data_IF_417822922852
#
_entry.id   IF_417822922852
#
_cell.length_a   1.000
_cell.length_b   1.000
_cell.length_c   1.000
_cell.angle_alpha   90.00
_cell.angle_beta   90.00
_cell.angle_gamma   90.00
#
_symmetry.space_group_name_H-M   'P 1'
#
loop_
_entity.id
_entity.type
_entity.pdbx_description
1 polymer ?
#
# COMPACT_ATOMS: atom_id res chain seq x y z
N UNK A 1 -44.36 24.80 -7.65
CA UNK A 1 -44.83 23.20 -7.64
C UNK A 1 -43.72 22.10 -7.17
N UNK A 2 -43.88 22.06 -5.71
CA UNK A 2 -42.69 21.71 -4.63
C UNK A 2 -43.06 20.23 -5.40
N UNK A 3 -41.81 19.79 -5.70
CA UNK A 3 -41.57 18.10 -5.71
C UNK A 3 -40.80 17.51 -4.26
N UNK A 4 -42.20 17.10 -3.75
CA UNK A 4 -41.45 16.66 -2.20
C UNK A 4 -41.23 15.08 -2.70
N UNK A 5 -40.35 14.90 -2.91
CA UNK A 5 -39.47 13.45 -2.73
C UNK A 5 -40.76 12.56 -1.47
N UNK A 6 -40.90 11.62 -1.62
CA UNK A 6 -41.98 10.78 -1.15
C UNK A 6 -41.16 9.94 0.45
N UNK A 7 -40.96 10.90 1.50
CA UNK A 7 -39.99 10.47 2.58
C UNK A 7 -40.76 8.77 2.79
N UNK A 8 -40.09 8.25 2.21
CA UNK A 8 -40.25 6.64 2.51
C UNK A 8 -40.59 6.53 4.45
N UNK A 9 -41.62 6.22 4.86
CA UNK A 9 -41.70 5.79 6.16
C UNK A 9 -40.62 4.84 6.70
N UNK A 10 -39.96 5.18 7.66
CA UNK A 10 -38.89 4.82 8.48
C UNK A 10 -39.50 3.33 8.90
N UNK A 11 -39.33 2.33 8.12
CA UNK A 11 -40.04 1.16 8.58
C UNK A 11 -37.98 0.94 9.49
N UNK A 12 -39.02 0.06 10.81
CA UNK A 12 -37.71 -0.33 11.92
C UNK A 12 -36.71 -1.54 10.94
N UNK A 13 -36.05 -0.76 11.47
CA UNK A 13 -34.66 -1.46 10.75
C UNK A 13 -34.63 -3.23 10.61
N UNK A 14 -35.47 -4.08 11.65
CA UNK A 14 -35.64 -5.33 11.72
C UNK A 14 -36.61 -5.70 10.86
N UNK A 15 -37.43 -5.26 10.06
CA UNK A 15 -38.27 -5.20 8.85
C UNK A 15 -37.92 -5.25 7.43
N UNK A 16 -36.55 -5.33 7.31
CA UNK A 16 -36.37 -5.20 5.94
C UNK A 16 -36.11 -6.79 5.80
N UNK A 17 -36.60 -7.41 5.18
CA UNK A 17 -36.00 -8.82 4.35
C UNK A 17 -34.96 -9.19 3.91
N UNK A 18 -34.61 -10.26 3.73
CA UNK A 18 -32.96 -10.80 3.09
C UNK A 18 -32.73 -10.23 1.71
N UNK A 19 -33.82 -10.33 0.67
CA UNK A 19 -33.99 -9.75 -0.11
C UNK A 19 -33.60 -8.52 -0.80
N UNK A 20 -33.64 -7.42 0.34
CA UNK A 20 -33.60 -5.99 0.18
C UNK A 20 -31.80 -5.67 -0.09
N UNK A 21 -30.87 -6.81 0.06
CA UNK A 21 -29.49 -6.45 0.16
C UNK A 21 -29.13 -6.93 -1.04
N UNK A 22 -29.56 -6.09 -1.76
CA UNK A 22 -29.11 -6.80 -3.47
C UNK A 22 -27.72 -6.02 -3.90
N UNK A 23 -26.93 -7.08 -4.55
CA UNK A 23 -25.60 -6.22 -5.33
C UNK A 23 -26.02 -5.47 -6.01
N UNK A 24 -25.68 -4.11 -6.21
CA UNK A 24 -25.85 -3.00 -7.05
C UNK A 24 -24.49 -3.41 -8.21
N UNK A 25 -24.98 -3.13 -9.93
CA UNK A 25 -24.17 -3.59 -10.51
C UNK A 25 -23.16 -2.89 -10.80
N UNK A 26 -22.73 -1.74 -10.09
CA UNK A 26 -21.79 -1.06 -9.99
C UNK A 26 -20.35 -1.53 -8.91
N UNK A 27 -20.97 -2.78 -8.12
CA UNK A 27 -20.48 -3.15 -7.22
C UNK A 27 -19.40 -4.30 -7.94
N UNK A 28 -19.51 -4.23 -8.99
CA UNK A 28 -18.24 -5.43 -9.64
C UNK A 28 -17.14 -4.77 -9.94
N UNK A 29 -16.95 -3.11 -9.78
CA UNK A 29 -15.70 -2.47 -9.13
C UNK A 29 -14.82 -2.82 -8.70
N UNK A 30 -15.33 -3.12 -7.35
CA UNK A 30 -14.67 -4.08 -6.16
C UNK A 30 -14.09 -5.78 -6.64
N UNK A 31 -14.40 -6.30 -7.97
CA UNK A 31 -13.79 -7.41 -8.16
C UNK A 31 -12.08 -7.62 -8.45
N UNK A 32 -11.65 -6.75 -8.76
CA UNK A 32 -9.71 -6.76 -8.72
C UNK A 32 -9.26 -6.35 -7.30
N UNK A 33 -10.09 -6.06 -6.08
CA UNK A 33 -9.38 -5.30 -4.85
C UNK A 33 -9.53 -6.48 -3.96
N UNK A 34 -8.05 -7.12 -2.99
CA UNK A 34 -8.46 -7.83 -2.02
C UNK A 34 -7.97 -7.05 -0.74
N UNK A 35 -8.65 -7.50 -0.14
CA UNK A 35 -9.24 -6.31 1.17
C UNK A 35 -8.92 -7.48 2.36
N UNK A 36 -8.33 -6.62 3.43
CA UNK A 36 -8.73 -7.25 4.52
C UNK A 36 -9.56 -6.49 5.53
N UNK A 37 -10.36 -7.27 6.36
CA UNK A 37 -11.31 -7.04 7.33
C UNK A 37 -11.12 -6.96 8.62
N UNK A 38 -10.38 -6.16 9.44
CA UNK A 38 -10.51 -6.64 10.63
C UNK A 38 -11.13 -6.74 11.87
N UNK A 39 -11.93 -7.38 12.41
CA UNK A 39 -12.77 -7.43 13.30
C UNK A 39 -11.71 -7.61 14.78
N UNK A 40 -12.34 -5.98 15.34
CA UNK A 40 -11.34 -5.56 16.42
C UNK A 40 -11.87 -6.52 17.93
N UNK A 41 -10.98 -6.84 18.58
CA UNK A 41 -10.44 -7.68 19.65
C UNK A 41 -10.25 -8.85 19.50
N UNK A 42 -10.50 -9.62 20.59
CA UNK A 42 -11.13 -11.00 20.67
C UNK A 42 -10.31 -11.80 21.57
N UNK A 43 -10.20 -12.74 22.16
CA UNK A 43 -9.53 -13.90 22.95
C UNK A 43 -8.93 -13.02 24.52
N UNK A 44 -10.34 -11.92 24.76
CA UNK A 44 -10.33 -11.29 25.94
C UNK A 44 -11.45 -11.68 26.73
N UNK A 45 -12.55 -12.64 26.41
CA UNK A 45 -13.50 -12.64 26.84
C UNK A 45 -14.01 -13.31 28.49
N UNK A 46 -12.69 -13.49 28.52
CA UNK A 46 -12.26 -14.24 30.32
C UNK A 46 -11.82 -12.72 31.30
N UNK A 47 -11.76 -11.40 30.81
CA UNK A 47 -11.67 -10.36 31.61
C UNK A 47 -12.47 -10.02 32.01
N UNK A 48 -13.27 -9.83 33.40
CA UNK A 48 -14.48 -9.06 33.65
C UNK A 48 -14.22 -7.47 33.37
N UNK A 49 -15.47 -6.79 32.33
CA UNK A 49 -15.89 -6.07 31.74
C UNK A 49 -15.58 -5.32 30.66
N UNK A 50 -13.67 -6.33 30.27
CA UNK A 50 -13.16 -6.16 28.95
C UNK A 50 -14.32 -5.59 27.62
N UNK A 51 -14.54 -4.42 27.32
CA UNK A 51 -15.21 -3.99 26.05
C UNK A 51 -16.26 -4.60 25.83
N UNK A 52 -17.29 -4.49 26.79
CA UNK A 52 -18.86 -5.27 27.21
C UNK A 52 -19.77 -3.91 27.43
N UNK A 53 -21.03 -4.15 26.70
CA UNK A 53 -21.92 -3.24 27.10
C UNK A 53 -22.64 -3.03 28.28
N UNK A 54 -23.74 -2.38 28.59
CA UNK A 54 -24.37 -2.78 30.09
C UNK A 54 -25.25 -3.56 29.88
N UNK A 55 -25.58 -4.62 29.25
CA UNK A 55 -26.15 -5.97 29.51
C UNK A 55 -24.96 -7.18 29.24
N UNK A 56 -23.77 -6.72 29.10
CA UNK A 56 -22.77 -7.84 28.96
C UNK A 56 -21.82 -8.13 27.65
N UNK A 57 -22.43 -7.38 26.70
CA UNK A 57 -22.35 -8.24 25.59
C UNK A 57 -21.02 -8.09 24.94
N UNK A 58 -20.42 -8.45 23.90
CA UNK A 58 -18.69 -8.05 23.92
C UNK A 58 -18.89 -7.87 22.80
N UNK A 59 -18.24 -6.15 22.64
CA UNK A 59 -18.16 -5.90 21.36
C UNK A 59 -17.18 -6.50 20.43
N UNK A 60 -16.00 -7.57 20.52
CA UNK A 60 -15.42 -8.65 19.74
C UNK A 60 -16.45 -9.57 19.25
N UNK A 61 -17.79 -10.07 19.56
CA UNK A 61 -18.52 -10.84 18.68
C UNK A 61 -19.13 -9.99 18.00
N UNK A 62 -19.58 -8.36 18.09
CA UNK A 62 -20.57 -7.74 17.46
C UNK A 62 -19.65 -7.67 16.20
N UNK A 63 -18.07 -7.13 15.85
CA UNK A 63 -17.30 -6.70 15.14
C UNK A 63 -17.08 -7.71 14.30
N UNK A 64 -16.87 -9.37 14.88
CA UNK A 64 -17.14 -10.51 14.16
C UNK A 64 -18.38 -10.60 13.07
N UNK A 65 -19.22 -10.65 13.73
CA UNK A 65 -20.59 -10.40 13.11
C UNK A 65 -20.99 -9.61 12.05
N UNK A 66 -20.52 -8.41 11.98
CA UNK A 66 -20.19 -7.72 11.00
C UNK A 66 -19.34 -7.80 9.98
N UNK A 67 -17.95 -8.57 10.21
CA UNK A 67 -16.89 -8.55 9.22
C UNK A 67 -17.70 -9.69 8.18
N UNK A 68 -17.86 -11.03 9.12
CA UNK A 68 -18.35 -12.46 8.10
C UNK A 68 -19.77 -11.63 7.36
N UNK A 69 -20.62 -10.67 7.69
CA UNK A 69 -21.52 -9.86 6.51
C UNK A 69 -20.99 -9.15 5.39
N UNK A 70 -20.03 -8.66 6.02
CA UNK A 70 -19.41 -7.71 5.27
C UNK A 70 -18.48 -8.47 3.99
N UNK A 71 -17.99 -9.57 4.80
CA UNK A 71 -16.98 -10.88 3.80
C UNK A 71 -18.42 -11.30 2.91
N UNK A 72 -19.13 -11.64 3.15
CA UNK A 72 -20.37 -12.47 2.17
C UNK A 72 -21.13 -11.19 0.69
N UNK A 73 -21.27 -10.11 0.97
CA UNK A 73 -21.35 -9.10 0.09
C UNK A 73 -20.15 -8.72 -0.45
N UNK A 74 -18.88 -8.66 -0.14
CA UNK A 74 -17.84 -8.14 -0.44
C UNK A 74 -17.29 -9.23 -1.69
N UNK A 75 -17.45 -10.59 -1.52
CA UNK A 75 -17.09 -11.98 -2.45
C UNK A 75 -18.28 -12.32 -3.14
N UNK A 76 -19.34 -11.61 -2.92
CA UNK A 76 -20.66 -11.60 -3.88
C UNK A 76 -20.42 -10.63 -5.19
N UNK A 77 -19.88 -9.37 -4.28
CA UNK A 77 -19.20 -9.02 -5.86
C UNK A 77 -17.93 -9.02 -6.82
N UNK A 78 -17.18 -10.17 -6.22
CA UNK A 78 -16.36 -10.71 -6.59
C UNK A 78 -14.95 -10.42 -6.35
N UNK A 79 -14.74 -9.35 -5.22
CA UNK A 79 -13.83 -9.13 -4.24
C UNK A 79 -13.15 -9.88 -3.43
N UNK A 80 -11.56 -10.11 -3.36
CA UNK A 80 -11.12 -10.78 -2.40
C UNK A 80 -11.09 -10.51 -0.64
N UNK A 81 -11.71 -11.74 0.21
CA UNK A 81 -11.53 -10.81 1.53
C UNK A 81 -10.62 -11.88 2.48
N UNK A 82 -9.86 -11.20 3.08
CA UNK A 82 -9.13 -12.20 3.90
C UNK A 82 -9.41 -10.99 5.12
N UNK A 83 -10.00 -12.24 6.56
CA UNK A 83 -10.05 -11.82 7.52
C UNK A 83 -8.41 -12.05 8.54
N UNK A 84 -8.50 -11.09 9.96
CA UNK A 84 -7.79 -10.64 10.57
C UNK A 84 -7.91 -12.27 11.94
N UNK A 85 -9.13 -12.16 11.64
CA UNK A 85 -9.31 -13.31 13.03
C UNK A 85 -10.64 -14.08 12.94
N UNK A 86 -11.27 -15.17 12.36
CA UNK A 86 -12.14 -15.84 12.29
C UNK A 86 -13.36 -16.21 13.56
N UNK A 87 -12.12 -15.95 14.38
CA UNK A 87 -12.90 -16.54 15.68
C UNK A 87 -12.89 -15.76 17.35
N UNK A 88 -12.72 -16.23 18.29
CA UNK A 88 -12.59 -15.45 19.76
C UNK A 88 -10.69 -15.55 19.90
N UNK A 89 -10.10 -15.09 19.29
CA UNK A 89 -8.79 -15.45 19.19
C UNK A 89 -8.05 -14.09 19.78
N UNK A 90 -7.00 -14.02 20.21
CA UNK A 90 -6.19 -12.67 20.94
C UNK A 90 -5.01 -12.96 19.42
N UNK A 91 -5.64 -11.38 18.67
CA UNK A 91 -4.29 -11.12 17.40
C UNK A 91 -3.90 -10.21 17.98
N UNK A 92 -2.42 -9.54 17.99
CA UNK A 92 -1.89 -8.43 18.52
C UNK A 92 -1.92 -7.52 17.36
N UNK A 93 -2.67 -6.38 17.29
CA UNK A 93 -2.10 -5.14 16.35
C UNK A 93 -1.11 -5.24 15.34
N UNK A 94 -0.03 -5.38 15.70
CA UNK A 94 1.16 -5.57 14.74
C UNK A 94 0.58 -7.10 13.60
N UNK A 95 0.50 -7.96 14.54
CA UNK A 95 0.15 -9.59 13.76
C UNK A 95 -1.05 -9.34 12.64
N UNK A 96 -2.25 -8.15 13.10
CA UNK A 96 -3.38 -7.99 11.85
C UNK A 96 -2.81 -7.18 10.89
N UNK A 97 -2.26 -6.54 10.97
CA UNK A 97 -1.40 -5.81 9.63
C UNK A 97 -0.44 -6.48 9.25
N UNK A 98 0.77 -7.20 9.63
CA UNK A 98 1.31 -8.13 9.20
C UNK A 98 0.30 -9.36 8.12
N UNK A 99 -0.69 -10.10 8.91
CA UNK A 99 -1.49 -10.99 7.90
C UNK A 99 -1.72 -10.08 6.92
N UNK A 100 -2.64 -8.91 6.72
CA UNK A 100 -2.95 -8.36 5.71
C UNK A 100 -1.65 -7.69 4.66
N UNK A 101 -0.98 -7.75 4.78
CA UNK A 101 0.41 -7.30 4.00
C UNK A 101 0.67 -8.67 3.14
N UNK A 102 1.04 -9.69 4.46
CA UNK A 102 1.58 -11.08 3.82
C UNK A 102 0.78 -11.73 2.86
N UNK A 103 -0.13 -11.10 2.81
CA UNK A 103 -1.51 -11.45 1.86
C UNK A 103 -1.77 -10.59 0.45
N UNK A 104 -1.25 -9.16 0.50
CA UNK A 104 -1.03 -8.75 -0.75
C UNK A 104 -2.16 -8.05 -0.28
N UNK A 105 -2.53 -7.71 0.50
CA UNK A 105 -3.95 -6.86 0.23
C UNK A 105 -4.09 -5.15 0.09
N UNK A 106 -4.95 -4.89 -0.92
CA UNK A 106 -4.76 -3.62 -1.45
C UNK A 106 -5.44 -2.59 -0.27
N UNK A 107 -6.35 -3.20 0.50
CA UNK A 107 -6.91 -2.34 1.82
C UNK A 107 -7.41 -2.84 2.89
N UNK A 108 -7.08 -2.20 3.69
CA UNK A 108 -7.94 -2.82 4.82
C UNK A 108 -8.89 -1.83 6.24
N UNK A 109 -9.91 -2.26 6.48
CA UNK A 109 -10.84 -1.86 7.35
C UNK A 109 -10.73 -2.62 8.31
N UNK A 110 -10.97 -1.99 9.77
CA UNK A 110 -10.87 -2.23 10.89
C UNK A 110 -12.23 -2.06 11.41
N UNK A 111 -12.81 -2.93 12.24
CA UNK A 111 -14.13 -2.96 12.67
C UNK A 111 -14.06 -2.93 14.10
N UNK A 112 -14.80 -1.81 14.46
CA UNK A 112 -15.23 -1.65 15.76
C UNK A 112 -16.76 -0.56 15.82
N UNK A 113 -16.73 -1.27 17.32
CA UNK A 113 -18.07 -0.02 17.85
C UNK A 113 -17.08 0.79 19.50
N UNK A 114 -18.09 1.98 19.32
CA UNK A 114 -17.14 3.10 20.59
C UNK A 114 -18.28 2.38 21.67
N UNK A 115 -17.24 3.05 22.88
CA UNK A 115 -17.86 3.43 24.32
C UNK A 115 -17.70 4.64 24.62
N UNK A 116 -18.21 5.33 25.57
CA UNK A 116 -18.74 6.96 26.01
C UNK A 116 -19.29 6.02 27.25
N UNK A 117 -18.95 7.27 28.32
CA UNK A 117 -19.03 7.38 29.78
C UNK A 117 -20.77 7.69 29.66
N UNK A 118 -20.89 8.72 28.69
CA UNK A 118 -22.69 8.92 28.97
C UNK A 118 -23.26 7.95 27.63
N UNK A 119 -24.27 7.27 28.72
CA UNK A 119 -24.95 6.53 27.85
C UNK A 119 -25.84 6.34 26.86
N UNK A 120 -26.00 7.96 26.60
CA UNK A 120 -26.93 8.54 25.34
C UNK A 120 -25.97 8.68 24.28
N UNK A 121 -24.71 8.87 23.88
CA UNK A 121 -24.09 8.73 22.99
C UNK A 121 -24.19 7.79 22.13
N UNK A 122 -24.44 8.29 20.93
CA UNK A 122 -24.47 7.31 20.18
C UNK A 122 -24.33 8.01 18.50
N UNK A 123 -23.36 7.86 17.30
CA UNK A 123 -23.00 8.06 16.46
C UNK A 123 -22.06 7.45 15.85
N UNK A 124 -21.77 7.46 14.35
CA UNK A 124 -20.45 6.44 13.40
C UNK A 124 -19.40 7.46 13.20
N UNK A 125 -18.33 7.20 13.27
CA UNK A 125 -16.92 7.77 12.55
C UNK A 125 -16.09 6.90 11.99
N UNK A 126 -15.91 7.46 11.13
CA UNK A 126 -14.36 6.90 10.45
C UNK A 126 -13.41 7.37 10.79
N UNK A 127 -12.09 6.65 10.99
CA UNK A 127 -10.49 7.08 11.51
C UNK A 127 -9.50 6.72 10.45
N UNK A 128 -8.94 7.37 10.11
CA UNK A 128 -7.79 7.52 8.96
C UNK A 128 -6.44 8.03 10.06
N UNK A 129 -5.11 7.43 9.83
CA UNK A 129 -4.17 7.97 10.49
C UNK A 129 -3.44 9.13 10.16
N UNK A 130 -3.06 9.74 11.47
CA UNK A 130 -2.75 11.21 11.48
C UNK A 130 -3.13 11.98 10.61
N UNK A 131 -2.51 12.55 9.24
CA UNK A 131 -2.67 13.52 8.63
C UNK A 131 -3.53 13.54 7.36
N UNK A 132 -4.21 14.28 6.85
CA UNK A 132 -4.61 14.06 5.37
C UNK A 132 -3.83 13.79 4.25
N UNK A 133 -2.63 13.80 4.44
CA UNK A 133 -1.16 13.73 3.27
C UNK A 133 -0.44 12.25 3.21
N UNK A 134 -0.86 12.47 4.55
CA UNK A 134 -0.34 11.01 4.83
C UNK A 134 -0.91 9.46 4.85
N UNK A 135 -1.94 9.11 4.53
CA UNK A 135 -2.55 8.44 3.13
C UNK A 135 -4.16 8.58 3.09
N UNK A 136 -3.86 9.46 1.88
CA UNK A 136 -4.56 9.99 1.11
C UNK A 136 -6.33 9.18 0.80
N UNK A 137 -5.44 8.45 -0.05
CA UNK A 137 -6.47 7.07 -0.23
C UNK A 137 -7.71 6.40 0.86
N UNK A 138 -6.86 6.39 2.46
CA UNK A 138 -7.54 6.10 3.45
C UNK A 138 -8.56 7.37 3.90
N UNK A 139 -8.42 8.17 3.55
CA UNK A 139 -9.22 9.68 3.82
C UNK A 139 -10.50 9.20 2.40
N UNK A 140 -10.45 8.71 1.68
CA UNK A 140 -11.06 8.88 0.57
C UNK A 140 -12.15 7.78 0.44
N UNK A 141 -11.43 6.15 1.00
CA UNK A 141 -12.36 4.87 1.29
C UNK A 141 -13.26 5.50 2.54
N UNK A 142 -12.78 6.62 3.68
CA UNK A 142 -12.95 6.68 5.02
C UNK A 142 -14.15 7.73 4.69
N UNK A 143 -13.95 8.43 3.86
CA UNK A 143 -15.28 9.16 3.29
C UNK A 143 -16.64 8.24 2.64
N UNK A 144 -16.38 7.94 1.74
CA UNK A 144 -17.65 6.68 1.23
C UNK A 144 -18.13 5.87 1.74
N UNK A 145 -17.05 5.24 2.92
CA UNK A 145 -17.64 4.12 4.27
C UNK A 145 -18.75 4.87 4.90
N UNK A 146 -18.43 6.05 5.63
CA UNK A 146 -18.99 7.15 6.16
C UNK A 146 -20.23 7.30 5.84
N UNK A 147 -20.35 7.59 4.49
CA UNK A 147 -21.87 8.01 4.15
C UNK A 147 -22.52 7.19 4.25
N UNK A 148 -22.34 5.28 3.52
CA UNK A 148 -22.45 4.02 3.35
C UNK A 148 -23.21 4.06 4.96
N UNK A 149 -22.64 4.25 6.09
CA UNK A 149 -23.02 3.82 7.24
C UNK A 149 -23.84 4.75 8.13
N UNK A 150 -23.68 5.91 7.94
CA UNK A 150 -25.16 7.07 7.92
C UNK A 150 -26.27 6.74 7.43
N UNK A 151 -25.87 6.53 5.76
CA UNK A 151 -27.62 5.89 5.68
C UNK A 151 -28.05 4.60 6.28
N UNK A 152 -27.42 3.85 6.59
CA UNK A 152 -27.28 2.21 6.99
C UNK A 152 -28.18 2.40 7.99
N UNK A 153 -27.15 3.03 9.36
CA UNK A 153 -27.70 3.12 10.09
C UNK A 153 -28.52 4.32 10.80
N UNK A 154 -28.95 5.25 10.55
CA UNK A 154 -29.45 6.11 10.08
C UNK A 154 -29.08 6.89 11.70
N UNK A 155 -28.35 7.12 12.50
CA UNK A 155 -27.69 7.92 13.71
C UNK A 155 -27.37 8.57 13.42
N UNK A 156 -27.98 9.56 14.65
CA UNK A 156 -27.53 11.11 14.86
C UNK A 156 -26.26 11.35 14.10
N UNK A 157 -25.51 12.45 13.13
CA UNK A 157 -24.55 13.21 13.02
C UNK A 157 -24.32 13.96 13.39
N UNK A 158 -22.86 13.93 13.50
CA UNK A 158 -22.04 14.92 14.02
C UNK A 158 -21.51 16.18 13.11
N UNK A 159 -20.74 16.98 14.13
CA UNK A 159 -20.52 18.54 13.16
C UNK A 159 -19.47 18.45 12.21
N UNK A 160 -18.75 17.50 12.55
CA UNK A 160 -17.23 17.32 11.77
C UNK A 160 -17.06 16.02 10.71
N UNK A 161 -18.73 15.80 10.49
CA UNK A 161 -19.10 14.39 9.15
C UNK A 161 -18.41 13.50 9.41
N UNK A 162 -17.69 13.13 10.92
CA UNK A 162 -18.06 11.68 11.41
C UNK A 162 -16.50 11.05 10.58
N UNK A 163 -15.78 11.81 10.01
CA UNK A 163 -15.12 11.08 9.34
C UNK A 163 -12.95 12.21 10.19
N UNK A 164 -12.92 10.99 10.88
CA UNK A 164 -12.04 12.05 11.68
C UNK A 164 -10.17 11.60 11.74
N UNK A 165 -9.57 12.10 12.19
CA UNK A 165 -7.73 11.53 12.46
C UNK A 165 -7.67 10.97 13.64
N UNK A 166 -7.39 10.09 13.95
CA UNK A 166 -6.87 9.45 14.83
C UNK A 166 -5.97 9.62 15.69
N UNK A 167 -5.23 11.12 15.31
CA UNK A 167 -4.49 11.66 15.90
C UNK A 167 -5.12 12.31 17.47
N UNK A 168 -6.58 12.71 17.28
CA UNK A 168 -7.71 13.16 17.99
C UNK A 168 -7.55 12.32 19.04
N UNK A 169 -7.38 11.39 18.99
CA UNK A 169 -7.49 10.38 20.25
C UNK A 169 -6.75 9.89 20.83
N UNK A 170 -5.24 9.96 19.80
CA UNK A 170 -3.64 9.65 20.72
C UNK A 170 -2.46 10.28 19.59
N UNK A 171 -1.65 11.21 20.27
CA UNK A 171 -0.79 11.77 19.47
C UNK A 171 -0.35 10.67 18.76
N UNK A 172 0.19 9.41 18.57
CA UNK A 172 0.61 8.96 17.48
C UNK A 172 -0.39 8.51 16.72
N UNK A 173 -1.68 8.37 17.19
CA UNK A 173 -2.75 7.33 16.15
C UNK A 173 -3.04 5.72 16.98
N UNK A 174 -3.73 5.58 16.30
CA UNK A 174 -4.29 4.02 16.44
C UNK A 174 -2.91 3.11 15.98
N UNK A 175 -2.56 2.09 17.10
CA UNK A 175 -1.09 1.44 16.57
C UNK A 175 -1.45 0.21 15.44
N UNK A 176 -2.69 0.00 15.41
CA UNK A 176 -3.00 -0.40 13.61
C UNK A 176 -3.05 -0.20 12.67
N UNK A 177 -3.57 1.32 12.82
CA UNK A 177 -3.32 2.03 11.36
C UNK A 177 -2.06 2.31 10.90
N UNK A 178 -1.28 2.82 12.00
CA UNK A 178 0.14 2.80 11.94
C UNK A 178 0.87 2.47 11.43
N UNK A 179 0.90 0.57 11.81
CA UNK A 179 1.59 -0.96 11.12
C UNK A 179 0.51 -0.65 9.61
N UNK A 180 -0.41 -0.52 9.80
CA UNK A 180 -0.52 -1.05 8.44
C UNK A 180 -0.02 0.06 7.15
N UNK A 181 0.56 -0.90 6.41
CA UNK A 181 1.14 -0.41 4.88
C UNK A 181 0.48 -0.37 3.73
N UNK A 182 -1.15 -0.58 3.50
CA UNK A 182 -1.55 -0.21 2.61
C UNK A 182 -2.66 0.69 3.36
N UNK A 183 -3.48 1.53 2.60
CA UNK A 183 -4.61 2.40 2.83
C UNK A 183 -5.65 1.22 3.79
N UNK A 184 -5.92 2.39 4.96
CA UNK A 184 -6.33 1.46 6.14
C UNK A 184 -7.23 2.19 7.02
N UNK A 185 -8.51 2.07 7.54
CA UNK A 185 -9.15 3.07 8.05
C UNK A 185 -9.71 1.98 9.54
N UNK A 186 -10.34 3.07 10.48
CA UNK A 186 -10.93 2.09 11.46
C UNK A 186 -11.72 2.59 11.93
N UNK A 187 -13.15 1.58 12.01
CA UNK A 187 -14.85 2.38 11.55
C UNK A 187 -15.13 2.05 13.58
N UNK A 188 -15.67 3.09 14.06
CA UNK A 188 -16.32 2.96 14.96
C UNK A 188 -17.75 3.20 14.54
N UNK A 189 -18.53 2.01 14.15
CA UNK A 189 -19.74 2.71 13.68
C UNK A 189 -20.95 2.79 14.29
N UNK A 190 -20.85 2.71 15.36
CA UNK A 190 -21.55 3.11 16.84
C UNK A 190 -21.41 3.01 18.06
N UNK A 191 -22.01 3.00 19.09
CA UNK A 191 -21.57 3.62 20.73
C UNK A 191 -22.09 1.90 21.32
N UNK A 192 -21.69 0.77 21.39
CA UNK A 192 -22.19 -0.19 22.02
C UNK A 192 -22.45 -0.11 23.63
N UNK A 193 -21.65 1.05 24.21
CA UNK A 193 -22.24 1.65 25.31
C UNK A 193 -23.27 2.36 25.83
N UNK A 194 -24.33 2.25 24.46
CA UNK A 194 -25.71 2.94 24.37
C UNK A 194 -26.45 1.67 24.69
N UNK A 195 -27.91 1.63 25.66
CA UNK A 195 -28.08 0.34 26.25
C UNK A 195 -28.93 0.13 24.63
N UNK A 196 -29.70 1.04 24.02
CA UNK A 196 -30.32 0.43 22.88
C UNK A 196 -29.75 -0.08 21.51
N UNK A 197 -28.63 0.76 21.75
CA UNK A 197 -27.39 0.74 20.59
C UNK A 197 -26.84 -1.10 20.99
N UNK A 198 -26.25 -1.62 21.81
CA UNK A 198 -26.05 -3.09 22.76
C UNK A 198 -27.21 -3.79 22.26
N UNK A 199 -28.83 -3.13 21.94
CA UNK A 199 -29.95 -4.61 21.47
C UNK A 199 -29.44 -4.64 20.37
N UNK A 200 -29.60 -3.59 19.81
CA UNK A 200 -29.22 -3.67 17.97
C UNK A 200 -28.64 -4.62 17.74
N UNK A 201 -26.89 -4.34 18.28
CA UNK A 201 -25.62 -5.01 17.69
C UNK A 201 -25.66 -6.12 18.17
N UNK A 202 -26.50 -6.71 19.11
CA UNK A 202 -26.59 -8.34 19.36
C UNK A 202 -27.77 -8.89 18.31
N UNK A 203 -28.08 -8.31 17.18
CA UNK A 203 -28.73 -8.81 16.32
C UNK A 203 -28.33 -8.91 15.19
N UNK A 204 -27.94 -9.78 14.54
CA UNK A 204 -27.42 -10.67 12.88
C UNK A 204 -28.00 -9.53 12.11
N UNK A 205 -29.26 -9.29 11.63
CA UNK A 205 -30.29 -8.48 10.48
C UNK A 205 -29.52 -6.85 11.07
N UNK A 206 -29.74 -6.57 12.39
CA UNK A 206 -28.61 -5.37 11.87
C UNK A 206 -27.22 -4.79 12.25
N UNK A 207 -26.49 -6.18 12.23
CA UNK A 207 -25.06 -6.31 11.99
C UNK A 207 -24.93 -6.39 10.10
N UNK A 208 -25.80 -7.57 9.60
CA UNK A 208 -25.99 -7.37 8.12
C UNK A 208 -26.22 -6.21 8.07
N UNK A 209 -27.14 -5.40 8.55
CA UNK A 209 -27.17 -3.95 7.80
C UNK A 209 -26.23 -3.17 7.67
N UNK A 210 -25.42 -3.14 8.75
CA UNK A 210 -24.26 -2.20 8.88
C UNK A 210 -22.97 -2.68 8.15
N UNK A 211 -23.14 -3.93 7.95
CA UNK A 211 -22.71 -4.69 6.74
C UNK A 211 -22.53 -4.16 5.44
N UNK A 212 -23.70 -4.10 5.26
CA UNK A 212 -24.17 -3.46 4.00
C UNK A 212 -24.07 -1.79 3.34
N UNK A 213 -23.83 -1.02 4.75
CA UNK A 213 -23.83 -0.23 4.44
C UNK A 213 -22.31 0.41 4.18
N UNK A 214 -21.45 -0.09 5.10
CA UNK A 214 -19.83 -0.59 4.45
C UNK A 214 -19.87 -0.85 3.17
N UNK A 215 -20.43 -1.79 3.03
CA UNK A 215 -20.05 -2.78 1.37
C UNK A 215 -20.84 -1.64 0.50
N UNK A 216 -21.89 -0.49 0.53
CA UNK A 216 -22.77 0.23 -0.39
C UNK A 216 -21.38 1.61 -0.83
N UNK A 217 -20.76 1.63 0.56
CA UNK A 217 -19.80 2.78 0.62
C UNK A 217 -18.96 2.39 -0.19
N UNK A 218 -17.78 1.36 0.43
CA UNK A 218 -16.83 0.56 -0.45
C UNK A 218 -17.23 0.77 -2.13
N UNK A 219 -18.06 0.02 -2.27
CA UNK A 219 -18.67 -0.01 -3.80
C UNK A 219 -18.97 1.49 -4.83
N UNK A 220 -19.20 2.12 -3.87
CA UNK A 220 -19.43 3.75 -4.66
C UNK A 220 -17.94 4.03 -4.89
N UNK A 221 -17.38 3.94 -3.51
CA UNK A 221 -15.69 3.84 -4.18
C UNK A 221 -14.95 3.63 -5.29
N UNK A 222 -14.85 2.23 -4.72
CA UNK A 222 -14.48 1.45 -6.28
C UNK A 222 -14.92 1.93 -7.86
N UNK A 223 -16.37 2.04 -7.82
CA UNK A 223 -16.92 3.08 -9.32
C UNK A 223 -17.06 4.30 -9.61
N UNK A 224 -16.31 4.97 -8.18
CA UNK A 224 -16.19 6.34 -8.68
C UNK A 224 -14.25 6.16 -9.35
N UNK A 225 -14.27 5.18 -9.60
CA UNK A 225 -12.59 4.83 -10.28
C UNK A 225 -11.57 5.37 -8.86
N UNK A 226 -10.31 4.38 -9.19
CA UNK A 226 -9.02 4.57 -8.50
C UNK A 226 -8.59 4.50 -9.56
N UNK A 227 -7.58 6.24 -9.18
CA UNK A 227 -6.58 6.10 -10.41
C UNK A 227 -5.28 5.46 -10.14
N UNK A 228 -4.54 5.35 -11.74
CA UNK A 228 -3.34 4.79 -11.52
C UNK A 228 -2.53 5.06 -12.37
N UNK A 229 -1.04 4.82 -12.24
CA UNK A 229 -0.03 5.35 -12.80
C UNK A 229 0.78 3.85 -13.47
N UNK A 230 1.43 3.56 -14.70
CA UNK A 230 2.25 2.70 -15.05
C UNK A 230 3.44 3.56 -15.62
N UNK A 231 4.52 2.92 -14.51
CA UNK A 231 5.78 3.11 -15.39
C UNK A 231 5.80 2.35 -16.92
N UNK A 232 6.09 3.14 -17.73
CA UNK A 232 6.25 2.59 -19.47
C UNK A 232 7.58 3.35 -20.06
N UNK A 233 8.58 3.72 -19.22
CA UNK A 233 10.06 4.65 -19.30
C UNK A 233 10.61 4.65 -18.22
N UNK A 234 11.74 4.75 -18.22
CA UNK A 234 12.80 3.48 -18.73
C UNK A 234 12.05 2.00 -18.27
N UNK A 235 12.55 1.20 -19.18
CA UNK A 235 12.34 -0.62 -18.30
C UNK A 235 13.17 -0.36 -16.63
N UNK A 236 13.46 -1.51 -16.15
CA UNK A 236 13.24 -1.58 -14.38
C UNK A 236 15.24 -1.69 -14.52
N UNK A 237 15.81 -1.51 -15.35
CA UNK A 237 17.01 -1.35 -15.58
C UNK A 237 17.64 -0.37 -17.14
N UNK A 238 17.96 0.57 -16.26
CA UNK A 238 18.82 1.73 -17.04
C UNK A 238 19.99 1.90 -17.09
N UNK A 239 20.90 1.63 -18.26
CA UNK A 239 22.32 1.90 -18.74
C UNK A 239 22.84 3.93 -18.44
N UNK A 240 21.42 4.54 -18.66
CA UNK A 240 21.56 5.70 -18.78
C UNK A 240 21.36 6.41 -17.14
N UNK A 241 22.27 6.94 -17.09
CA UNK A 241 21.85 7.64 -15.88
C UNK A 241 21.39 9.02 -15.51
N UNK A 242 20.63 9.15 -16.66
CA UNK A 242 19.65 10.73 -16.61
C UNK A 242 18.55 10.03 -17.68
N UNK A 243 17.72 8.92 -17.11
CA UNK A 243 16.59 8.63 -18.53
C UNK A 243 15.23 9.42 -17.83
N UNK A 244 14.75 9.26 -19.30
CA UNK A 244 13.09 10.12 -18.69
C UNK A 244 12.42 9.13 -18.35
N UNK A 245 11.99 9.61 -17.14
CA UNK A 245 10.82 8.76 -16.68
C UNK A 245 9.40 8.99 -17.16
N UNK A 246 8.97 8.25 -17.54
CA UNK A 246 7.53 8.71 -18.22
C UNK A 246 6.70 7.42 -17.61
N UNK A 247 5.89 8.20 -16.93
CA UNK A 247 4.34 7.11 -16.38
C UNK A 247 3.02 7.95 -17.56
N UNK A 248 2.52 6.41 -17.67
CA UNK A 248 0.98 6.23 -18.75
C UNK A 248 -0.16 6.37 -17.04
N UNK A 249 -1.09 7.61 -17.11
CA UNK A 249 -2.04 7.54 -16.54
C UNK A 249 -3.07 6.93 -16.94
N UNK A 250 -3.91 7.23 -15.79
CA UNK A 250 -5.27 6.41 -15.70
C UNK A 250 -6.32 6.59 -14.30
N UNK A 251 -7.10 7.21 -14.52
CA UNK A 251 -8.28 8.21 -13.78
C UNK A 251 -8.71 6.90 -13.06
N UNK A 252 -8.83 6.05 -13.74
CA UNK A 252 -10.23 4.68 -13.03
C UNK A 252 -11.43 4.98 -13.69
N UNK A 253 -12.27 5.97 -13.90
CA UNK A 253 -13.36 6.02 -14.55
C UNK A 253 -13.89 5.29 -15.52
N UNK A 254 -14.51 4.57 -15.71
CA UNK A 254 -14.86 3.32 -16.76
C UNK A 254 -15.79 3.73 -17.30
N UNK A 255 -17.23 4.62 -16.36
CA UNK A 255 -18.45 4.74 -17.03
C UNK A 255 -18.68 6.69 -17.32
N UNK A 256 -18.22 6.59 -18.55
CA UNK A 256 -18.28 7.93 -19.44
C UNK A 256 -19.32 7.72 -20.52
N UNK A 257 -19.96 8.88 -20.79
CA UNK A 257 -20.35 9.10 -21.82
C UNK A 257 -19.92 10.66 -22.84
N UNK A 258 -20.29 10.85 -24.03
CA UNK A 258 -20.70 12.08 -24.70
C UNK A 258 -19.06 12.04 -24.72
N UNK A 259 -18.84 14.04 -25.03
CA UNK A 259 -17.32 14.09 -25.42
C UNK A 259 -16.38 13.88 -25.00
N UNK A 260 -16.86 13.72 -23.37
CA UNK A 260 -15.45 13.23 -22.27
C UNK A 260 -14.90 11.67 -22.54
N UNK A 261 -15.00 11.17 -23.14
CA UNK A 261 -14.59 9.81 -23.80
C UNK A 261 -13.58 9.90 -24.05
N UNK A 262 -12.31 9.30 -23.65
CA UNK A 262 -11.06 9.57 -23.78
C UNK A 262 -10.23 10.52 -23.37
N UNK A 263 -10.68 11.53 -22.65
CA UNK A 263 -9.94 12.45 -21.73
C UNK A 263 -9.38 12.16 -20.41
N UNK A 264 -8.38 12.47 -19.83
CA UNK A 264 -8.04 11.96 -18.64
C UNK A 264 -8.55 12.83 -17.96
N UNK A 265 -9.61 12.39 -16.51
CA UNK A 265 -10.07 13.08 -15.42
C UNK A 265 -9.33 13.19 -14.65
N UNK A 266 -8.35 13.83 -14.20
CA UNK A 266 -7.79 13.90 -12.68
C UNK A 266 -7.21 15.67 -12.79
N UNK A 267 -6.98 15.90 -11.63
CA UNK A 267 -5.99 17.18 -11.40
C UNK A 267 -4.90 17.56 -11.65
N UNK A 268 -4.15 18.00 -12.44
CA UNK A 268 -3.26 18.20 -12.96
C UNK A 268 -2.50 18.70 -11.52
N UNK A 269 -2.86 19.35 -10.80
CA UNK A 269 -2.15 19.85 -9.65
C UNK A 269 -1.87 18.77 -8.57
N UNK A 270 -2.70 17.46 -8.87
CA UNK A 270 -2.14 16.62 -7.90
C UNK A 270 -1.57 15.71 -8.39
N UNK A 271 -0.72 15.28 -9.37
CA UNK A 271 0.05 14.71 -10.18
C UNK A 271 1.25 15.17 -9.54
N UNK A 272 1.93 14.16 -9.07
CA UNK A 272 3.68 14.48 -8.50
C UNK A 272 4.13 13.01 -8.67
N UNK A 273 5.91 13.29 -9.03
CA UNK A 273 6.94 12.22 -8.95
C UNK A 273 7.81 12.57 -7.57
N UNK A 274 8.19 11.33 -6.86
CA UNK A 274 8.77 11.19 -5.85
C UNK A 274 9.30 10.15 -6.30
N UNK A 275 11.15 10.76 -6.15
CA UNK A 275 12.21 9.44 -6.72
C UNK A 275 13.14 9.52 -4.93
N UNK A 276 13.12 8.24 -4.29
CA UNK A 276 13.59 8.13 -3.44
C UNK A 276 12.92 9.12 -1.94
N UNK A 277 11.52 9.21 -2.59
CA UNK A 277 10.84 9.97 -1.28
C UNK A 277 11.11 11.51 -1.66
N UNK A 278 11.89 11.99 -2.36
CA UNK A 278 11.79 13.24 -2.55
C UNK A 278 10.93 13.63 -3.82
N UNK A 279 10.13 14.85 -4.04
CA UNK A 279 9.53 15.63 -5.03
C UNK A 279 10.26 15.99 -6.18
N UNK A 280 10.20 15.33 -7.59
CA UNK A 280 10.56 16.33 -8.89
C UNK A 280 9.78 16.70 -9.37
N UNK A 281 10.26 17.72 -10.05
CA UNK A 281 9.69 18.99 -11.12
C UNK A 281 8.96 17.82 -12.20
N UNK A 282 8.11 16.99 -11.96
CA UNK A 282 7.76 16.84 -13.36
C UNK A 282 6.82 17.28 -14.08
N UNK A 283 6.63 16.95 -15.19
CA UNK A 283 5.35 17.73 -16.48
C UNK A 283 4.27 16.84 -16.72
N UNK A 284 3.08 17.02 -16.48
CA UNK A 284 2.09 16.53 -16.80
C UNK A 284 1.35 16.82 -18.08
N UNK A 285 1.13 15.57 -19.44
CA UNK A 285 0.55 16.36 -20.30
C UNK A 285 -0.75 15.69 -20.25
N UNK A 286 -2.06 16.23 -19.98
CA UNK A 286 -3.24 15.67 -19.80
C UNK A 286 -3.95 14.90 -21.34
N UNK A 287 -3.48 15.38 -22.02
CA UNK A 287 -3.79 14.71 -23.44
C UNK A 287 -3.30 13.49 -24.06
N UNK A 288 -1.80 13.54 -23.72
CA UNK A 288 -1.51 12.31 -23.94
C UNK A 288 -1.18 11.15 -22.48
N UNK A 289 -2.00 11.93 -21.58
CA UNK A 289 -1.90 10.88 -20.44
C UNK A 289 -0.92 10.58 -19.57
N UNK A 290 0.13 11.74 -19.87
CA UNK A 290 1.38 10.93 -19.10
C UNK A 290 1.66 11.97 -18.24
N UNK A 291 2.83 11.77 -17.55
CA UNK A 291 3.45 12.18 -16.50
C UNK A 291 4.92 11.87 -17.07
N UNK A 292 5.84 12.51 -17.04
CA UNK A 292 7.35 12.63 -17.54
C UNK A 292 8.20 13.40 -16.90
N UNK A 293 9.71 12.89 -16.52
CA UNK A 293 10.72 13.78 -15.41
C UNK A 293 11.66 13.07 -16.11
N UNK A 294 12.63 14.36 -17.12
CA UNK A 294 14.19 13.93 -16.94
C UNK A 294 14.90 14.85 -16.13
N UNK A 295 15.86 13.77 -15.54
CA UNK A 295 16.69 13.97 -14.70
C UNK A 295 17.67 15.14 -15.06
N UNK A 296 17.95 16.31 -14.08
CA UNK A 296 18.81 17.45 -14.94
C UNK A 296 20.35 17.04 -14.44
N UNK A 297 20.62 15.69 -13.37
CA UNK A 297 21.97 15.24 -12.38
C UNK A 297 21.71 14.42 -13.06
N UNK A 298 22.77 13.49 -12.94
CA UNK A 298 22.77 12.21 -12.60
C UNK A 298 22.55 11.30 -11.48
N UNK A 299 21.51 10.41 -11.82
CA UNK A 299 21.30 9.69 -10.91
C UNK A 299 22.53 8.23 -10.36
N UNK A 300 22.85 8.38 -9.41
CA UNK A 300 23.44 7.26 -8.94
C UNK A 300 23.50 5.84 -9.20
N UNK A 301 24.27 5.01 -9.50
CA UNK A 301 24.09 3.39 -9.87
C UNK A 301 23.47 2.87 -8.52
N UNK A 302 22.62 2.09 -8.83
CA UNK A 302 21.33 1.12 -7.84
C UNK A 302 20.45 1.53 -7.82
N UNK A 303 19.57 1.00 -6.94
CA UNK A 303 18.36 1.30 -6.48
C UNK A 303 17.66 2.81 -6.53
N UNK A 304 16.40 2.86 -7.45
CA UNK A 304 16.06 4.42 -7.21
C UNK A 304 14.47 3.87 -7.12
N UNK A 305 13.64 4.39 -5.73
CA UNK A 305 11.97 4.13 -5.81
C UNK A 305 11.45 4.88 -6.12
N UNK A 306 10.44 4.98 -7.21
CA UNK A 306 9.90 5.94 -7.98
C UNK A 306 7.96 5.56 -7.63
N UNK A 307 7.58 6.67 -7.14
CA UNK A 307 6.08 6.59 -6.65
C UNK A 307 5.11 8.12 -7.42
N UNK A 308 4.30 7.74 -7.76
CA UNK A 308 3.33 8.64 -7.91
C UNK A 308 2.11 8.92 -7.48
N UNK A 309 1.86 10.09 -7.19
CA UNK A 309 0.47 10.54 -6.51
C UNK A 309 -0.13 11.17 -7.66
N UNK A 310 -1.59 10.81 -7.92
CA UNK A 310 -2.55 11.54 -8.70
C UNK A 310 -4.26 11.47 -8.04
N UNK A 311 -4.81 12.29 -8.24
CA UNK A 311 -6.05 12.58 -7.66
C UNK A 311 -6.86 12.44 -9.07
N UNK A 312 -8.37 11.60 -8.75
CA UNK A 312 -9.33 12.03 -10.44
C UNK A 312 -10.55 12.93 -9.79
N UNK A 313 -11.42 13.10 -10.70
CA UNK A 313 -12.38 14.33 -10.88
C UNK A 313 -13.56 14.00 -9.15
N UNK A 314 -13.42 12.57 -9.19
CA UNK A 314 -13.93 12.27 -7.85
C UNK A 314 -13.60 12.51 -6.50
N UNK A 315 -12.09 13.13 -6.47
CA UNK A 315 -10.99 13.29 -5.81
C UNK A 315 -10.64 11.88 -5.04
N UNK A 316 -10.88 10.86 -5.58
CA UNK A 316 -10.19 9.72 -5.10
C UNK A 316 -8.39 9.48 -5.39
N UNK A 317 -7.97 9.06 -4.79
CA UNK A 317 -6.16 9.51 -5.09
C UNK A 317 -5.83 7.62 -5.30
N UNK A 318 -4.65 7.67 -6.19
CA UNK A 318 -4.48 6.50 -6.69
C UNK A 318 -3.99 5.15 -5.28
N UNK A 319 -4.07 4.18 -5.26
CA UNK A 319 -3.52 3.23 -3.93
C UNK A 319 -1.63 3.85 -3.79
N UNK A 320 -1.49 3.64 -3.12
CA UNK A 320 0.23 3.61 -2.66
C UNK A 320 0.97 2.66 -3.79
N UNK A 321 1.61 3.15 -4.74
CA UNK A 321 2.90 2.01 -5.38
C UNK A 321 4.04 2.58 -5.94
N UNK A 322 5.30 1.78 -5.71
CA UNK A 322 6.54 1.97 -5.35
C UNK A 322 7.27 1.03 -6.62
N UNK A 323 7.78 2.04 -7.72
CA UNK A 323 8.33 0.96 -8.59
C UNK A 323 9.45 1.32 -8.41
N UNK A 324 10.41 0.41 -8.70
CA UNK A 324 12.13 -0.25 -8.82
C UNK A 324 12.35 0.39 -10.06
N UNK A 325 13.46 1.52 -10.26
CA UNK A 325 14.33 1.57 -11.37
C UNK A 325 15.73 1.40 -10.55
N UNK A 326 16.73 0.88 -11.92
CA UNK A 326 18.02 0.70 -11.38
C UNK A 326 18.51 0.77 -12.34
N UNK A 327 19.82 1.90 -11.87
CA UNK A 327 20.87 2.65 -12.48
C UNK A 327 22.14 1.66 -12.80
N UNK A 328 22.47 0.71 -13.52
CA UNK A 328 23.81 0.12 -14.20
C UNK A 328 24.33 0.87 -14.88
N UNK A 329 24.83 1.73 -15.27
CA UNK A 329 26.07 2.42 -15.78
C UNK A 329 27.26 1.67 -16.30
N UNK A 330 27.63 1.46 -17.45
CA UNK A 330 28.61 0.50 -17.99
C UNK A 330 29.81 0.65 -17.23
N UNK A 331 30.13 -0.60 -17.01
CA UNK A 331 31.63 -0.10 -16.40
C UNK A 331 33.04 0.40 -17.31
N UNK A 332 33.27 1.84 -17.05
CA UNK A 332 34.44 2.64 -17.97
C UNK A 332 35.86 1.82 -16.90
N UNK A 333 36.26 1.64 -15.87
CA UNK A 333 37.05 1.87 -14.92
C UNK A 333 37.05 0.75 -14.34
N UNK A 334 38.30 -0.10 -14.20
CA UNK A 334 38.38 -1.34 -13.57
C UNK A 334 40.06 -1.31 -13.15
N UNK A 335 40.19 -1.17 -12.17
CA UNK A 335 41.33 -1.30 -11.17
C UNK A 335 42.08 -2.50 -10.09
N UNK A 336 43.23 -2.96 -10.36
CA UNK A 336 43.53 -4.18 -9.32
C UNK A 336 44.15 -3.70 -8.08
N UNK A 337 43.79 -3.82 -6.88
CA UNK A 337 45.04 -3.74 -5.62
C UNK A 337 45.13 -4.81 -5.38
N UNK A 338 46.39 -5.16 -5.00
CA UNK A 338 47.29 -6.19 -4.25
C UNK A 338 47.73 -6.37 -2.81
N UNK A 339 47.99 -6.93 -1.62
CA UNK A 339 48.65 -6.71 -1.04
C UNK A 339 50.06 -7.23 -0.56
N UNK A 340 50.30 -7.89 -1.77
CA UNK A 340 52.13 -7.71 -2.28
C UNK A 340 52.40 -7.74 -3.65
N UNK A 341 53.62 -6.34 -3.98
CA UNK A 341 53.50 -6.47 -5.16
C UNK A 341 54.53 -8.46 -5.75
N UNK A 342 54.70 -9.14 -5.29
CA UNK A 342 55.43 -10.01 -5.67
C UNK A 342 54.82 -11.91 -4.93
N UNK A 343 54.50 -12.63 -5.41
CA UNK A 343 54.48 -13.89 -4.76
C UNK A 343 55.63 -14.75 -5.20
N UNK A 344 55.95 -16.06 -4.44
CA UNK A 344 56.86 -17.02 -5.23
C UNK A 344 56.46 -17.77 -6.58
N UNK A 345 57.14 -17.88 -7.27
CA UNK A 345 56.99 -18.58 -8.64
C UNK A 345 56.52 -20.51 -8.10
N UNK A 346 55.96 -20.66 -7.12
CA UNK A 346 56.42 -22.05 -6.56
C UNK A 346 55.20 -22.90 -6.77
N UNK A 347 54.29 -22.80 -7.93
CA UNK A 347 52.92 -23.35 -8.37
C UNK A 347 51.73 -23.20 -7.17
N UNK A 348 51.95 -22.94 -5.74
CA UNK A 348 51.29 -22.89 -4.58
C UNK A 348 51.16 -21.69 -4.17
N UNK A 349 51.57 -20.91 -4.17
CA UNK A 349 51.59 -19.33 -3.31
C UNK A 349 50.70 -18.44 -3.63
N UNK A 350 49.39 -18.03 -2.93
CA UNK A 350 48.02 -17.68 -3.61
C UNK A 350 48.06 -16.09 -2.58
N UNK A 351 47.64 -15.08 -3.30
CA UNK A 351 46.89 -13.76 -2.78
C UNK A 351 45.60 -13.26 -3.05
N UNK A 352 44.75 -12.98 -2.08
CA UNK A 352 43.69 -12.30 -2.69
C UNK A 352 44.00 -10.73 -3.31
N UNK A 353 43.10 -10.93 -5.09
CA UNK A 353 43.54 -9.50 -5.24
C UNK A 353 41.99 -8.71 -5.25
N UNK A 354 41.79 -7.24 -4.72
CA UNK A 354 40.82 -6.47 -4.94
C UNK A 354 40.47 -5.81 -6.55
N UNK A 355 39.26 -6.32 -7.18
CA UNK A 355 39.17 -5.69 -8.45
C UNK A 355 38.40 -3.89 -7.50
N UNK A 356 38.25 -3.05 -8.41
CA UNK A 356 37.33 -2.15 -8.36
C UNK A 356 36.71 -1.94 -9.52
N UNK A 357 35.42 -1.06 -9.62
CA UNK A 357 35.24 -1.06 -10.82
C UNK A 357 33.99 -0.04 -11.25
N UNK A 358 34.25 1.14 -12.06
CA UNK A 358 33.62 2.55 -11.43
C UNK A 358 33.24 2.76 -13.20
N UNK A 359 32.23 3.60 -13.35
CA UNK A 359 31.83 4.20 -14.42
C UNK A 359 32.44 5.51 -15.01
N UNK A 360 32.04 6.02 -15.80
CA UNK A 360 32.25 6.93 -16.93
C UNK A 360 32.75 8.30 -15.97
N UNK A 361 31.35 8.61 -14.91
CA UNK A 361 31.86 9.86 -13.74
C UNK A 361 32.65 9.17 -12.52
N UNK A 362 33.13 8.14 -12.44
CA UNK A 362 34.22 7.65 -11.60
C UNK A 362 33.15 7.27 -10.15
N UNK A 363 31.88 6.39 -10.47
CA UNK A 363 31.10 5.82 -9.28
C UNK A 363 31.53 4.37 -8.95
N UNK A 364 31.23 4.23 -8.56
CA UNK A 364 31.33 1.98 -8.16
C UNK A 364 29.82 1.75 -9.12
N UNK A 365 30.21 0.98 -9.95
CA UNK A 365 29.34 0.21 -10.70
C UNK A 365 28.14 -0.79 -9.51
N UNK A 366 27.07 -1.14 -10.17
CA UNK A 366 26.06 -1.33 -9.63
C UNK A 366 26.57 -2.87 -9.29
N UNK A 367 25.81 -3.45 -8.43
CA UNK A 367 26.29 -4.63 -7.33
C UNK A 367 26.26 -5.92 -8.23
N UNK A 368 24.94 -5.70 -9.29
CA UNK A 368 24.56 -6.47 -10.03
C UNK A 368 25.36 -6.85 -11.46
N UNK A 369 26.36 -6.06 -11.47
CA UNK A 369 27.41 -5.95 -12.40
C UNK A 369 27.90 -7.66 -12.57
N UNK A 370 28.27 -8.32 -13.57
CA UNK A 370 28.82 -9.56 -13.90
C UNK A 370 30.36 -9.24 -14.35
N UNK A 371 31.90 -9.76 -13.43
CA UNK A 371 32.70 -9.77 -13.51
C UNK A 371 33.62 -11.20 -14.10
N UNK A 372 34.49 -10.97 -15.14
CA UNK A 372 35.65 -12.12 -15.45
C UNK A 372 36.90 -11.73 -15.15
N UNK A 373 37.48 -12.77 -14.73
CA UNK A 373 39.02 -11.98 -14.05
C UNK A 373 39.42 -13.80 -15.12
N UNK A 374 40.74 -13.05 -15.65
CA UNK A 374 41.56 -13.88 -16.33
C UNK A 374 43.00 -13.39 -15.85
N UNK A 375 44.13 -14.61 -15.89
CA UNK A 375 45.06 -14.08 -15.55
C UNK A 375 46.11 -15.07 -17.16
N UNK A 376 47.25 -14.24 -17.35
CA UNK A 376 48.18 -14.63 -18.52
C UNK A 376 49.47 -16.30 -18.16
N UNK A 377 49.52 -16.17 -16.74
CA UNK A 377 50.12 -17.05 -16.20
C UNK A 377 49.51 -17.39 -14.93
N UNK A 378 49.81 -18.28 -14.13
CA UNK A 378 48.90 -18.94 -13.32
C UNK A 378 47.77 -19.41 -12.98
N UNK A 379 46.72 -18.85 -11.84
CA UNK A 379 45.66 -19.19 -12.38
C UNK A 379 44.53 -18.46 -11.19
N UNK A 380 43.34 -18.31 -12.00
CA UNK A 380 42.47 -17.91 -10.46
C UNK A 380 42.15 -18.84 -9.86
N UNK A 381 41.57 -18.90 -8.71
CA UNK A 381 41.37 -19.94 -8.27
C UNK A 381 40.22 -19.80 -7.44
N UNK A 382 39.27 -18.36 -7.20
CA UNK A 382 38.27 -18.38 -6.64
C UNK A 382 37.57 -17.31 -7.81
N UNK A 383 36.27 -17.34 -8.17
CA UNK A 383 35.95 -16.28 -8.87
C UNK A 383 35.86 -15.10 -8.38
N UNK A 384 35.44 -13.95 -8.29
CA UNK A 384 35.50 -12.50 -7.57
C UNK A 384 33.94 -13.17 -7.17
N UNK A 385 33.58 -12.88 -5.50
CA UNK A 385 32.67 -12.39 -4.98
C UNK A 385 31.69 -11.00 -5.96
N UNK A 386 30.48 -11.56 -4.51
CA UNK A 386 29.54 -10.06 -4.99
C UNK A 386 29.60 -8.64 -4.93
N UNK A 387 30.09 -7.60 -5.72
CA UNK A 387 30.06 -7.04 -5.74
C UNK A 387 29.84 -5.89 -4.30
N UNK A 388 30.50 -5.30 -3.85
CA UNK A 388 30.39 -4.59 -2.44
C UNK A 388 30.80 -2.97 -3.27
N UNK A 389 30.24 -1.76 -3.39
CA UNK A 389 30.26 -0.56 -3.61
C UNK A 389 31.82 -0.56 -5.01
N UNK A 390 31.20 -1.32 -5.77
CA UNK A 390 31.78 -1.49 -7.11
C UNK A 390 33.35 -2.18 -6.79
N UNK A 391 33.58 -2.72 -5.61
CA UNK A 391 34.55 -3.92 -5.24
C UNK A 391 34.03 -4.92 -5.19
N UNK A 392 35.09 -6.13 -5.69
CA UNK A 392 35.23 -7.53 -5.20
C UNK A 392 36.55 -7.93 -5.16
N UNK A 393 36.94 -9.34 -4.47
CA UNK A 393 37.80 -9.98 -4.53
C UNK A 393 37.96 -11.47 -4.86
N UNK A 394 38.85 -11.71 -5.03
CA UNK A 394 38.87 -12.88 -6.14
C UNK A 394 40.52 -13.54 -5.35
N UNK A 395 41.07 -15.08 -5.76
CA UNK A 395 42.16 -15.19 -5.20
C UNK A 395 43.14 -15.49 -6.86
N UNK A 396 43.97 -15.44 -6.58
CA UNK A 396 44.74 -15.67 -7.59
C UNK A 396 46.03 -16.45 -7.28
N UNK A 397 46.48 -17.56 -7.99
CA UNK A 397 47.69 -18.77 -7.32
C UNK A 397 48.83 -18.24 -8.25
N UNK A 398 49.93 -18.15 -7.71
CA UNK A 398 50.96 -18.02 -9.04
C UNK A 398 51.35 -19.72 -9.58
N UNK A 399 52.09 -19.07 -11.21
CA UNK A 399 52.61 -20.44 -11.53
C UNK A 399 53.96 -20.49 -11.26
N UNK A 400 55.10 -21.95 -11.69
CA UNK A 400 56.08 -22.51 -11.64
C UNK A 400 56.85 -21.49 -12.51
N UNK A 401 56.59 -20.68 -13.52
CA UNK A 401 57.74 -19.85 -14.11
C UNK A 401 57.53 -18.10 -13.46
N UNK A 402 58.82 -17.72 -13.29
CA UNK A 402 58.74 -16.13 -12.69
C UNK A 402 58.95 -15.28 -13.62
N UNK A 403 58.07 -14.44 -13.42
CA UNK A 403 58.04 -13.25 -14.32
C UNK A 403 56.63 -12.27 -14.46
N UNK A 404 56.59 -11.20 -14.64
CA UNK A 404 55.45 -10.67 -14.75
C UNK A 404 54.01 -11.51 -14.80
N UNK A 405 53.04 -10.88 -14.04
CA UNK A 405 51.52 -11.34 -14.52
C UNK A 405 50.37 -10.10 -14.96
N UNK A 406 49.78 -10.70 -15.97
CA UNK A 406 49.17 -9.81 -16.28
C UNK A 406 47.52 -10.06 -16.01
N UNK A 407 46.87 -9.53 -15.39
CA UNK A 407 45.42 -9.61 -15.30
C UNK A 407 44.24 -8.63 -16.34
N UNK A 408 43.33 -9.64 -16.64
CA UNK A 408 42.52 -9.26 -17.04
C UNK A 408 41.19 -9.29 -16.28
N UNK A 409 40.66 -8.18 -16.93
CA UNK A 409 39.15 -8.29 -16.47
C UNK A 409 37.93 -7.50 -17.65
N UNK A 410 36.88 -8.45 -17.08
CA UNK A 410 35.70 -7.54 -18.29
C UNK A 410 34.61 -7.73 -17.12
N UNK A 411 33.65 -6.53 -17.55
CA UNK A 411 32.48 -6.06 -16.93
C UNK A 411 31.43 -6.01 -17.61
N UNK A 412 29.93 -6.63 -17.84
CA UNK A 412 28.93 -5.56 -18.40
C UNK A 412 27.79 -5.23 -17.88
#
# INVERSE_FOLDING_TARGET
MSCGSPRLALREWTDLPREHYTIPPYAQHLAPFKIALDPGHGGLSHLPGYKRGPTGKEEAVMNLNVAFALKEFLEAAGATVVLTRSDDRLVSLQERATIAERAGCDLMISLHHNAAENPQVNYASVYYHLYPDYSPASMDLGRHIYFGLVEALRLPQVANEGLLSDKMIYPDGFGLLRAARMPAILLESSFFSNPREEKRLTNLRYNRREAYGIFLGLARWAASGIPRAQLVQPNAVSRDKKPEVVYQLFDGITERGGRGVGQLLAYAQSASLKINGQAVPAQIDLKRKRLSYQPDSSLHNGKHLLQVDLQNMFKNHNLPRVDTLIIAAPTQFITFETPAPKLPADGVAAMPITLTLCDAENEPVWKGTSVIVQADKGRIISEPNSLQDGRATFYYQAGTEPGPVNLFASAD
#
